data_IF_603337600879
#
_entry.id   IF_603337600879
#
_cell.length_a   1.000
_cell.length_b   1.000
_cell.length_c   1.000
_cell.angle_alpha   90.00
_cell.angle_beta   90.00
_cell.angle_gamma   90.00
#
_symmetry.space_group_name_H-M   'P 1'
#
loop_
_entity.id
_entity.type
_entity.pdbx_description
1 polymer ?
#
# COMPACT_ATOMS: atom_id res chain seq x y z
N UNK A 1 8.58 -20.76 12.95
CA UNK A 1 9.31 -21.63 11.72
C UNK A 1 9.38 -20.88 10.43
N UNK A 2 10.10 -21.01 9.41
CA UNK A 2 10.17 -20.92 8.07
C UNK A 2 9.32 -21.58 7.59
N UNK A 3 8.23 -20.95 6.19
CA UNK A 3 7.45 -21.71 5.48
C UNK A 3 7.51 -20.50 4.09
N UNK A 4 6.46 -21.47 3.05
CA UNK A 4 7.04 -20.17 1.60
C UNK A 4 5.96 -19.04 2.04
N UNK A 5 6.65 -17.85 1.27
CA UNK A 5 5.91 -16.71 1.13
C UNK A 5 4.73 -17.26 0.37
N UNK A 6 4.36 -18.03 -0.22
CA UNK A 6 3.17 -18.10 -0.98
C UNK A 6 2.16 -18.41 0.21
N UNK A 7 2.62 -19.05 1.35
CA UNK A 7 1.83 -19.50 2.65
C UNK A 7 1.27 -18.17 3.51
N UNK A 8 2.73 -17.12 3.67
CA UNK A 8 2.76 -16.17 4.37
C UNK A 8 1.50 -14.89 4.00
N UNK A 9 1.92 -14.65 2.43
CA UNK A 9 0.74 -13.90 2.10
C UNK A 9 -0.64 -13.81 2.08
N UNK A 10 -1.18 -15.79 1.66
CA UNK A 10 -2.05 -16.19 1.69
C UNK A 10 -2.55 -15.75 3.41
N UNK A 11 -2.17 -15.38 4.03
CA UNK A 11 -2.44 -15.41 5.78
C UNK A 11 -2.84 -13.85 5.89
N UNK A 12 -3.73 -13.64 7.00
CA UNK A 12 -4.22 -12.57 7.25
C UNK A 12 -2.90 -11.84 8.56
N UNK A 13 -2.58 -10.20 9.00
CA UNK A 13 -1.81 -10.14 9.94
C UNK A 13 -2.23 -10.96 11.43
N UNK A 14 -2.06 -11.09 12.13
CA UNK A 14 -2.24 -11.89 13.29
C UNK A 14 -1.76 -10.74 14.82
N UNK A 15 -0.52 -9.96 14.26
CA UNK A 15 -0.63 -8.90 15.33
C UNK A 15 -1.61 -8.49 15.96
N UNK A 16 -1.99 -7.86 16.85
CA UNK A 16 -3.07 -6.64 17.75
C UNK A 16 -2.97 -5.61 16.98
N UNK A 17 -4.40 -5.16 17.01
CA UNK A 17 -4.14 -3.93 16.98
C UNK A 17 -5.31 -2.81 17.52
N UNK A 18 -4.65 -1.97 18.52
CA UNK A 18 -5.34 -0.64 18.82
C UNK A 18 -5.85 0.49 17.69
N UNK A 19 -6.84 0.33 17.31
CA UNK A 19 -7.16 1.50 16.35
C UNK A 19 -7.44 3.19 17.37
N UNK A 20 -7.40 3.87 17.09
CA UNK A 20 -7.29 5.17 17.94
C UNK A 20 -8.50 6.17 17.29
N UNK A 21 -8.27 5.67 15.59
CA UNK A 21 -9.76 6.63 15.01
C UNK A 21 -9.36 8.12 14.89
N UNK A 22 -7.92 8.28 15.36
CA UNK A 22 -7.18 10.01 14.46
C UNK A 22 -6.75 9.62 12.96
N UNK A 23 -7.50 11.47 12.87
CA UNK A 23 -7.03 11.22 11.41
C UNK A 23 -5.50 12.08 10.91
N UNK A 24 -5.04 11.63 9.90
CA UNK A 24 -4.24 12.34 9.44
C UNK A 24 -4.85 12.95 8.30
N UNK A 25 -4.15 14.74 8.03
CA UNK A 25 -4.65 15.28 7.17
C UNK A 25 -4.73 15.10 6.04
N UNK A 26 -5.68 15.89 4.94
CA UNK A 26 -5.39 15.66 3.53
C UNK A 26 -5.79 16.95 3.00
N UNK A 27 -4.29 17.52 2.56
CA UNK A 27 -4.61 19.01 2.06
C UNK A 27 -3.28 19.49 1.29
N UNK A 28 -3.32 18.77 0.12
CA UNK A 28 -1.58 18.97 -0.64
C UNK A 28 -1.98 19.97 -0.98
N UNK A 29 -1.57 21.17 -1.22
CA UNK A 29 -1.36 22.79 -2.26
C UNK A 29 -1.71 22.11 -3.58
N UNK A 30 -0.64 20.99 -4.08
CA UNK A 30 -0.77 20.52 -5.86
C UNK A 30 -1.55 20.09 -6.25
N UNK A 31 -2.52 19.58 -5.41
CA UNK A 31 -3.77 18.38 -5.70
C UNK A 31 -4.63 19.24 -5.76
N UNK A 32 -5.26 20.77 -5.39
CA UNK A 32 -5.97 21.59 -6.08
C UNK A 32 -6.10 21.78 -7.39
N UNK A 33 -5.44 21.47 -8.47
CA UNK A 33 -5.78 21.97 -10.01
C UNK A 33 -6.12 20.52 -10.00
N UNK A 34 -6.15 19.24 -9.69
CA UNK A 34 -6.80 18.18 -10.20
C UNK A 34 -8.11 18.37 -10.08
N UNK A 35 -8.70 17.70 -10.66
CA UNK A 35 -10.39 17.61 -10.59
C UNK A 35 -10.25 16.24 -10.02
N UNK A 36 -11.42 16.28 -9.23
CA UNK A 36 -12.06 15.08 -8.08
C UNK A 36 -12.19 14.02 -8.80
N UNK A 37 -12.46 13.00 -8.57
CA UNK A 37 -12.29 11.39 -8.66
C UNK A 37 -13.72 11.30 -8.86
N UNK A 38 -14.24 11.58 -10.32
CA UNK A 38 -16.04 11.13 -10.42
C UNK A 38 -16.58 9.74 -10.76
N UNK A 39 -15.48 8.52 -11.35
CA UNK A 39 -15.73 7.68 -11.59
C UNK A 39 -14.72 6.37 -10.75
N UNK A 40 -15.40 5.57 -9.74
CA UNK A 40 -14.52 4.77 -9.13
C UNK A 40 -14.89 3.17 -9.63
N UNK A 41 -14.05 2.79 -9.60
CA UNK A 41 -13.68 1.12 -9.95
C UNK A 41 -13.57 0.69 -8.39
N UNK A 42 -14.17 0.48 -7.53
CA UNK A 42 -13.74 -0.17 -6.27
C UNK A 42 -13.37 -1.58 -6.11
N UNK A 43 -12.35 -2.96 -5.97
CA UNK A 43 -12.19 -3.70 -5.86
C UNK A 43 -12.10 -4.44 -4.75
N UNK A 44 -12.42 -3.83 -3.63
CA UNK A 44 -12.25 -4.15 -2.34
C UNK A 44 -14.08 -3.62 -1.73
N UNK A 45 -14.28 -4.97 -1.03
CA UNK A 45 -15.94 -4.28 -0.53
C UNK A 45 -16.34 -4.96 1.08
N UNK A 46 -16.00 -4.27 1.69
CA UNK A 46 -16.71 -4.55 3.29
C UNK A 46 -18.02 -4.79 3.55
N UNK A 47 -18.45 -6.08 3.44
CA UNK A 47 -19.36 -6.76 3.95
C UNK A 47 -19.93 -7.04 5.42
N UNK A 48 -19.57 -5.85 6.19
CA UNK A 48 -19.63 -6.41 7.42
C UNK A 48 -18.72 -6.03 8.78
N UNK A 49 -18.61 -6.40 9.91
CA UNK A 49 -17.33 -5.80 10.47
C UNK A 49 -16.25 -6.82 10.40
N UNK A 50 -16.40 -8.21 9.83
CA UNK A 50 -15.41 -8.96 9.92
C UNK A 50 -14.98 -9.73 9.03
N UNK A 51 -16.09 -8.91 7.27
CA UNK A 51 -16.43 -9.48 6.12
C UNK A 51 -16.00 -8.64 5.26
N UNK A 52 -14.17 -8.23 4.70
CA UNK A 52 -13.93 -8.19 3.34
C UNK A 52 -13.78 -8.92 2.60
N UNK A 53 -14.19 -8.85 1.08
CA UNK A 53 -14.42 -9.62 -0.20
C UNK A 53 -13.10 -8.44 -1.17
N UNK A 54 -12.50 -9.41 -1.43
CA UNK A 54 -11.03 -8.13 -2.58
C UNK A 54 -11.36 -8.72 -3.70
N UNK A 55 -11.35 -8.68 -4.91
CA UNK A 55 -11.07 -8.95 -6.30
C UNK A 55 -10.15 -8.20 -6.82
N UNK A 56 -9.16 -9.50 -8.23
CA UNK A 56 -7.82 -8.94 -8.20
C UNK A 56 -8.22 -8.87 -9.70
N UNK A 57 -9.48 -8.80 -10.50
CA UNK A 57 -9.42 -8.66 -11.60
C UNK A 57 -8.97 -7.34 -12.54
N UNK A 58 -8.30 -6.30 -11.63
CA UNK A 58 -7.64 -5.15 -12.07
C UNK A 58 -5.99 -5.65 -12.49
N UNK A 59 -5.52 -6.87 -12.06
CA UNK A 59 -4.05 -7.01 -11.66
C UNK A 59 -4.07 -7.52 -12.89
N UNK A 60 -3.08 -7.89 -13.65
CA UNK A 60 -2.50 -9.12 -14.42
C UNK A 60 -2.46 -10.79 -13.43
N UNK A 61 -2.84 -11.26 -14.63
CA UNK A 61 -2.77 -12.74 -14.32
C UNK A 61 -1.34 -13.45 -13.52
N UNK A 62 -1.42 -14.18 -12.34
CA UNK A 62 -0.18 -14.66 -11.82
C UNK A 62 0.86 -15.41 -13.79
N UNK A 63 1.96 -15.02 -13.62
CA UNK A 63 2.82 -15.25 -14.84
C UNK A 63 3.77 -16.52 -14.42
N UNK A 64 4.11 -17.44 -14.60
CA UNK A 64 4.80 -18.84 -14.55
C UNK A 64 6.34 -18.28 -13.48
N UNK A 65 6.77 -16.83 -13.91
CA UNK A 65 8.24 -16.38 -12.49
C UNK A 65 7.39 -16.24 -11.29
N UNK A 66 6.22 -16.48 -11.28
CA UNK A 66 5.68 -16.17 -9.84
C UNK A 66 5.97 -17.15 -8.74
N UNK A 67 5.33 -18.27 -9.51
CA UNK A 67 6.62 -19.68 -8.36
C UNK A 67 7.63 -19.45 -8.38
N UNK A 68 8.55 -19.01 -8.38
CA UNK A 68 10.21 -18.72 -8.35
C UNK A 68 9.99 -18.15 -6.88
N UNK A 69 8.99 -16.78 -7.11
CA UNK A 69 9.24 -15.81 -5.78
C UNK A 69 8.29 -16.28 -4.85
N UNK A 70 7.30 -17.11 -5.55
CA UNK A 70 6.43 -17.05 -4.04
C UNK A 70 6.81 -19.01 -3.33
N UNK A 71 7.89 -19.55 -3.89
CA UNK A 71 8.45 -20.78 -3.14
C UNK A 71 9.48 -20.38 -2.70
N UNK A 72 9.88 -19.36 -2.01
CA UNK A 72 11.26 -18.33 -1.46
C UNK A 72 10.70 -19.08 -0.11
N UNK A 73 11.73 -19.52 0.92
CA UNK A 73 11.32 -19.61 2.36
C UNK A 73 11.20 -17.82 2.81
N UNK A 74 10.26 -17.23 3.35
CA UNK A 74 9.85 -16.66 4.34
C UNK A 74 9.56 -17.20 5.94
N UNK A 75 9.50 -15.96 6.47
CA UNK A 75 9.39 -15.60 8.06
C UNK A 75 8.37 -15.26 8.38
N UNK A 76 7.38 -15.53 9.53
CA UNK A 76 6.12 -14.40 9.91
C UNK A 76 6.63 -13.52 10.69
N UNK A 77 5.98 -12.22 10.43
CA UNK A 77 6.24 -10.89 11.59
C UNK A 77 6.70 -11.35 12.83
N UNK A 78 7.83 -10.90 12.98
CA UNK A 78 7.70 -10.39 14.88
C UNK A 78 6.25 -10.24 15.68
N UNK A 79 6.11 -11.06 17.18
CA UNK A 79 5.34 -10.59 17.67
C UNK A 79 5.27 -8.92 18.16
N UNK A 80 4.57 -8.13 17.70
CA UNK A 80 4.50 -6.76 18.19
C UNK A 80 2.60 -6.50 18.44
N UNK A 81 2.48 -5.48 19.91
CA UNK A 81 0.99 -5.12 19.35
C UNK A 81 1.23 -3.22 19.38
N UNK A 82 0.11 -3.27 18.22
CA UNK A 82 0.15 -1.85 17.75
C UNK A 82 -0.77 -0.88 18.36
N UNK A 83 -0.24 0.38 18.42
CA UNK A 83 -1.43 1.53 19.03
C UNK A 83 -1.11 2.38 17.49
N UNK A 84 -2.69 2.11 16.69
CA UNK A 84 -2.12 3.50 15.33
C UNK A 84 -2.61 4.52 15.65
N UNK A 85 -2.14 4.95 16.57
CA UNK A 85 -2.47 6.96 16.87
C UNK A 85 -1.95 7.69 15.84
N UNK A 86 -0.92 7.84 15.05
CA UNK A 86 -0.37 8.41 14.03
C UNK A 86 -0.09 7.50 12.54
N UNK A 87 0.31 8.48 11.65
CA UNK A 87 0.44 7.65 9.95
C UNK A 87 1.51 6.74 10.25
N UNK A 88 3.02 7.51 10.91
CA UNK A 88 3.59 6.69 11.05
C UNK A 88 3.41 5.18 11.54
N UNK A 89 2.93 5.26 12.83
CA UNK A 89 2.44 3.97 13.43
C UNK A 89 1.26 3.19 12.28
N UNK A 90 0.37 3.64 11.51
CA UNK A 90 0.07 2.64 10.36
C UNK A 90 0.88 2.39 9.23
N UNK A 91 2.26 3.04 8.93
CA UNK A 91 2.99 3.09 8.20
C UNK A 91 4.07 1.73 8.49
N UNK A 92 4.51 1.66 9.67
CA UNK A 92 5.43 0.93 10.11
C UNK A 92 4.52 -0.74 10.54
N UNK A 93 3.34 -0.59 10.92
CA UNK A 93 2.06 -1.58 11.01
C UNK A 93 2.22 -2.37 9.12
N UNK A 94 1.97 -1.52 8.24
CA UNK A 94 1.79 -2.01 6.94
C UNK A 94 3.27 -2.79 6.62
N UNK A 95 4.46 -2.12 6.85
CA UNK A 95 5.64 -2.42 6.37
C UNK A 95 5.83 -3.98 7.20
N UNK A 96 5.85 -4.10 8.78
CA UNK A 96 6.01 -5.04 9.69
C UNK A 96 4.94 -6.17 9.01
N UNK A 97 3.78 -6.17 8.59
CA UNK A 97 2.68 -7.22 8.32
C UNK A 97 2.66 -7.52 7.10
N UNK A 98 2.68 -6.90 6.03
CA UNK A 98 2.19 -6.70 4.82
C UNK A 98 3.68 -6.59 3.80
N UNK A 99 4.38 -5.55 3.51
CA UNK A 99 5.14 -5.23 2.43
C UNK A 99 6.00 -5.83 2.85
N UNK A 100 6.94 -6.20 4.15
CA UNK A 100 7.81 -7.07 4.04
C UNK A 100 7.88 -8.33 3.91
N UNK A 101 6.73 -8.88 4.39
CA UNK A 101 6.34 -10.18 3.22
C UNK A 101 6.39 -10.60 1.97
N UNK A 102 5.72 -9.27 1.16
CA UNK A 102 5.39 -8.93 0.44
C UNK A 102 6.89 -9.15 -0.43
N UNK A 103 7.68 -8.59 -0.07
CA UNK A 103 9.39 -8.05 -0.60
C UNK A 103 10.11 -9.32 -0.02
N UNK A 104 9.82 -10.01 0.77
CA UNK A 104 10.47 -11.33 1.21
C UNK A 104 10.77 -12.22 -0.81
N UNK A 105 9.23 -12.11 -1.46
CA UNK A 105 9.26 -12.67 -2.48
C UNK A 105 9.99 -12.16 -3.67
N UNK A 106 10.29 -10.74 -3.94
CA UNK A 106 10.83 -10.14 -4.53
C UNK A 106 12.28 -10.08 -3.54
N UNK A 107 13.61 -10.77 -3.21
CA UNK A 107 14.50 -10.90 -2.34
C UNK A 107 15.50 -11.35 -3.81
N UNK A 108 15.16 -12.17 -4.44
CA UNK A 108 15.88 -12.70 -5.54
C UNK A 108 15.79 -12.33 -6.81
N UNK A 109 14.13 -12.76 -7.22
CA UNK A 109 13.75 -12.54 -8.52
C UNK A 109 12.86 -11.54 -9.11
N UNK A 110 12.80 -10.24 -9.26
CA UNK A 110 14.18 -9.47 -8.95
C UNK A 110 13.99 -9.13 -7.32
N UNK A 111 15.31 -8.67 -7.18
CA UNK A 111 15.50 -7.96 -5.99
C UNK A 111 15.31 -6.74 -6.30
N UNK A 112 14.04 -6.20 -4.80
CA UNK A 112 13.36 -4.83 -4.90
C UNK A 112 14.10 -4.44 -3.66
N UNK A 113 14.02 -3.34 -3.86
CA UNK A 113 14.95 -1.99 -3.07
C UNK A 113 13.50 -1.39 -2.54
N UNK A 114 13.24 -1.07 -1.37
CA UNK A 114 12.79 -0.25 -0.62
C UNK A 114 13.71 1.05 0.16
N UNK A 115 12.63 2.08 -0.23
CA UNK A 115 13.46 3.06 0.35
C UNK A 115 12.48 4.10 1.05
N UNK A 116 12.44 4.41 2.49
CA UNK A 116 11.52 5.60 3.05
C UNK A 116 12.05 7.16 2.83
N UNK A 117 10.74 7.76 2.28
CA UNK A 117 10.82 9.19 2.47
C UNK A 117 12.14 9.77 1.54
N UNK A 118 12.28 9.57 0.30
CA UNK A 118 12.59 8.98 -0.69
C UNK A 118 12.22 10.02 -1.64
N UNK A 119 12.66 10.78 -2.33
CA UNK A 119 12.42 11.37 -3.91
C UNK A 119 11.96 9.94 -4.85
N UNK A 120 11.23 9.92 -5.62
CA UNK A 120 11.53 8.73 -6.92
C UNK A 120 12.76 9.23 -7.49
N UNK A 121 13.38 7.42 -7.31
CA UNK A 121 14.56 7.06 -7.94
C UNK A 121 14.62 6.55 -9.35
N UNK A 122 14.58 8.08 -9.70
CA UNK A 122 14.26 8.22 -11.28
C UNK A 122 15.96 9.27 -11.97
N UNK A 123 16.33 9.04 -13.18
CA UNK A 123 16.74 9.79 -13.71
C UNK A 123 16.60 11.08 -13.90
N UNK A 124 15.45 11.16 -13.69
CA UNK A 124 14.61 12.71 -13.71
C UNK A 124 14.55 13.18 -12.52
N UNK A 125 15.10 14.96 -12.31
CA UNK A 125 14.61 15.44 -11.22
C UNK A 125 13.48 15.43 -10.96
N UNK A 126 13.23 14.70 -9.61
CA UNK A 126 11.82 15.13 -8.87
C UNK A 126 12.13 15.86 -7.70
N UNK A 127 11.10 17.02 -7.13
CA UNK A 127 11.35 17.86 -6.01
C UNK A 127 10.21 17.37 -5.46
N UNK A 128 9.46 16.04 -5.35
CA UNK A 128 8.76 15.51 -4.62
C UNK A 128 8.90 14.62 -3.70
N UNK A 129 8.94 14.36 -2.43
CA UNK A 129 9.75 13.46 -1.62
C UNK A 129 7.89 11.99 -1.35
N UNK A 130 8.42 11.08 -1.88
CA UNK A 130 7.06 10.15 -1.85
C UNK A 130 7.48 9.37 -0.33
N UNK A 131 6.55 8.87 0.71
CA UNK A 131 6.49 8.31 1.70
C UNK A 131 7.55 6.55 1.71
N UNK A 132 7.12 6.27 0.49
CA UNK A 132 7.52 4.98 -0.15
C UNK A 132 7.87 5.25 -1.12
N UNK A 133 9.35 4.29 -1.73
CA UNK A 133 9.82 3.76 -3.15
C UNK A 133 9.84 2.57 -3.38
N UNK A 134 9.30 1.76 -4.14
CA UNK A 134 10.56 0.62 -3.99
C UNK A 134 10.38 0.56 -5.50
N UNK A 135 11.73 -0.40 -6.04
CA UNK A 135 12.05 0.09 -7.30
C UNK A 135 13.49 -1.52 -7.54
N UNK A 136 13.45 -1.66 -8.57
CA UNK A 136 14.87 -2.83 -9.22
C UNK A 136 15.86 -2.37 -10.11
N UNK A 137 17.04 -2.91 -9.92
CA UNK A 137 17.94 -2.17 -10.68
C UNK A 137 17.95 -2.98 -12.04
N UNK A 138 18.45 -2.34 -13.35
CA UNK A 138 18.60 -2.27 -14.53
C UNK A 138 19.56 -2.20 -15.11
N UNK A 139 21.17 -3.46 -14.67
CA UNK A 139 22.05 -2.90 -15.37
C UNK A 139 22.41 -1.66 -14.39
N UNK A 140 22.84 -0.50 -15.04
CA UNK A 140 23.42 0.61 -13.94
C UNK A 140 22.15 1.74 -13.54
N UNK A 141 21.38 1.70 -14.54
CA UNK A 141 19.72 2.22 -14.31
C UNK A 141 18.78 1.43 -12.86
N UNK A 142 18.18 2.35 -12.48
CA UNK A 142 17.06 2.16 -11.14
C UNK A 142 16.03 2.57 -11.94
N UNK A 143 15.11 1.42 -11.83
CA UNK A 143 13.52 1.45 -12.38
C UNK A 143 12.46 1.37 -11.09
N UNK A 144 12.10 2.65 -10.97
CA UNK A 144 10.73 2.52 -10.07
C UNK A 144 9.62 1.90 -10.36
N UNK A 145 9.15 0.94 -8.89
CA UNK A 145 7.96 -0.32 -9.37
C UNK A 145 6.60 1.12 -8.88
N UNK A 146 6.89 1.15 -7.42
CA UNK A 146 5.64 1.57 -6.94
C UNK A 146 6.07 2.90 -6.52
N UNK A 147 5.55 3.91 -6.42
CA UNK A 147 5.35 4.86 -5.24
C UNK A 147 4.27 4.60 -4.35
N UNK A 148 4.55 5.20 -2.80
CA UNK A 148 3.10 4.89 -1.78
C UNK A 148 3.32 5.94 -0.91
N UNK A 149 1.66 6.40 -0.49
CA UNK A 149 1.42 7.49 0.42
C UNK A 149 1.03 7.40 0.90
N UNK A 150 0.96 7.63 2.28
CA UNK A 150 -0.53 7.00 3.46
C UNK A 150 -0.77 8.12 4.28
N UNK A 151 -2.26 7.68 4.31
CA UNK A 151 -3.12 8.38 4.91
C UNK A 151 -4.03 7.47 5.89
N UNK A 152 -4.36 8.08 6.77
CA UNK A 152 -4.71 7.24 8.09
C UNK A 152 -6.70 7.89 8.55
N UNK A 153 -7.32 7.05 8.60
CA UNK A 153 -8.55 7.31 9.35
C UNK A 153 -9.77 8.72 8.41
N UNK A 154 -8.83 8.59 7.26
CA UNK A 154 -9.79 9.20 6.06
C UNK A 154 -10.92 8.55 4.88
N UNK A 155 -10.61 7.64 5.01
CA UNK A 155 -11.43 7.24 3.79
C UNK A 155 -13.32 6.58 4.28
N UNK A 156 -14.15 7.54 4.05
CA UNK A 156 -15.50 6.71 4.18
C UNK A 156 -15.94 6.07 3.67
N UNK A 157 -15.61 4.53 3.70
CA UNK A 157 -16.17 3.53 2.90
C UNK A 157 -17.53 3.45 2.16
N UNK A 158 -18.55 3.79 3.03
CA UNK A 158 -19.93 4.10 1.98
C UNK A 158 -20.01 4.94 0.53
N UNK A 159 -19.09 6.14 1.02
CA UNK A 159 -19.14 7.43 -0.43
C UNK A 159 -17.78 6.24 -1.54
N UNK A 160 -17.05 5.68 -0.99
CA UNK A 160 -16.18 4.87 -1.87
C UNK A 160 -16.70 3.72 -2.54
N UNK A 161 -16.96 2.85 -1.93
CA UNK A 161 -17.53 1.95 -2.68
C UNK A 161 -19.28 1.80 -3.70
N UNK A 162 -19.98 3.05 -2.59
CA UNK A 162 -21.27 3.25 -3.82
C UNK A 162 -20.31 4.29 -5.07
N UNK A 163 -19.36 4.62 -4.79
CA UNK A 163 -19.15 5.75 -5.97
C UNK A 163 -19.19 7.29 -5.96
N UNK A 164 -19.84 7.80 -4.34
CA UNK A 164 -20.82 8.99 -4.64
C UNK A 164 -19.69 9.31 -3.55
N UNK A 165 -18.48 10.27 -4.03
CA UNK A 165 -18.20 10.97 -2.94
C UNK A 165 -18.77 12.57 -2.77
N UNK A 166 -19.21 12.82 -1.67
CA UNK A 166 -19.98 13.37 -1.84
C UNK A 166 -19.25 14.79 -0.36
N UNK A 167 -18.69 14.12 0.41
CA UNK A 167 -18.22 15.22 1.05
C UNK A 167 -17.11 15.44 0.39
N UNK A 168 -17.03 16.99 1.54
CA UNK A 168 -15.77 17.90 0.67
C UNK A 168 -14.25 17.43 1.11
N UNK A 169 -14.12 16.60 2.28
CA UNK A 169 -12.77 15.77 2.78
C UNK A 169 -12.88 14.90 1.82
N UNK A 170 -13.55 13.96 1.62
CA UNK A 170 -13.24 12.95 0.64
C UNK A 170 -13.04 13.67 -1.06
N UNK A 171 -13.75 14.43 -1.44
CA UNK A 171 -13.12 15.28 -2.65
C UNK A 171 -11.58 15.75 -2.76
N UNK A 172 -11.59 16.47 -1.36
CA UNK A 172 -10.01 16.75 -1.14
C UNK A 172 -8.87 15.54 -1.30
N UNK A 173 -9.61 14.29 -0.93
CA UNK A 173 -8.57 13.30 -0.82
C UNK A 173 -8.92 12.52 -2.00
N UNK A 174 -9.48 12.28 -2.86
CA UNK A 174 -9.50 12.02 -4.22
C UNK A 174 -8.75 12.89 -5.29
N UNK A 175 -8.56 13.92 -4.83
CA UNK A 175 -7.74 14.98 -6.09
C UNK A 175 -6.19 14.53 -5.72
N UNK A 176 -5.91 14.35 -4.36
CA UNK A 176 -4.77 13.61 -4.59
C UNK A 176 -4.45 12.41 -4.55
N UNK A 177 -5.40 11.34 -4.44
CA UNK A 177 -5.51 10.32 -4.59
C UNK A 177 -5.21 10.12 -6.26
N UNK A 178 -5.26 11.06 -7.47
CA UNK A 178 -5.09 11.14 -8.59
C UNK A 178 -3.79 11.89 -9.34
N UNK A 179 -3.36 12.49 -8.72
CA UNK A 179 -1.79 13.21 -9.02
C UNK A 179 -1.13 12.54 -8.15
#
# INVERSE_FOLDING_TARGET
MATTLASLIGQHPTNPIKDTYKQSDSSKPWAKSYPPISRLKVHTSVRGPDSVVANFDAFLDEYDDESLRLSESGYPPNYRKWRLDTEADGIQWFHTEISNIVLGAFANYPNVLQASHEKALSDTRTDQTVDISYSVSQGKERMPLIIGEFKRGLLRRDQWQSGKIEAAQQSVLSRELRG
#
